data_IF_579133914782
#
_entry.id   IF_579133914782
#
_cell.length_a   1.000
_cell.length_b   1.000
_cell.length_c   1.000
_cell.angle_alpha   90.00
_cell.angle_beta   90.00
_cell.angle_gamma   90.00
#
_symmetry.space_group_name_H-M   'P 1'
#
loop_
_entity.id
_entity.type
_entity.pdbx_description
1 polymer ?
#
# COMPACT_ATOMS: atom_id res chain seq x y z
N UNK A 1 23.88 8.88 -26.80
CA UNK A 1 25.60 9.24 -27.18
C UNK A 1 25.24 10.68 -27.50
N UNK A 2 26.03 12.16 -27.56
CA UNK A 2 25.67 13.26 -28.07
C UNK A 2 27.23 13.62 -28.61
N UNK A 3 27.27 13.79 -29.78
CA UNK A 3 28.54 14.02 -30.55
C UNK A 3 28.19 15.44 -30.84
N UNK A 4 29.74 16.27 -30.12
CA UNK A 4 29.66 17.72 -30.67
C UNK A 4 30.94 17.90 -31.75
N UNK A 5 30.66 18.43 -32.52
CA UNK A 5 31.50 18.56 -33.61
C UNK A 5 33.13 19.33 -33.31
N UNK A 6 34.15 18.06 -33.60
CA UNK A 6 35.39 18.95 -33.13
C UNK A 6 35.50 18.52 -31.59
N UNK A 7 34.87 17.95 -30.83
CA UNK A 7 35.09 17.82 -29.43
C UNK A 7 35.11 16.12 -28.81
N UNK A 8 35.03 15.34 -29.97
CA UNK A 8 34.81 13.73 -29.93
C UNK A 8 33.26 13.61 -29.52
N UNK A 9 33.27 11.92 -29.00
CA UNK A 9 31.73 11.41 -28.83
C UNK A 9 31.55 11.72 -26.79
N UNK A 10 31.07 12.00 -26.43
CA UNK A 10 30.34 11.74 -25.18
C UNK A 10 29.25 10.62 -24.66
N UNK A 11 29.70 9.38 -23.81
CA UNK A 11 28.63 9.11 -23.27
C UNK A 11 27.55 9.95 -22.45
N UNK A 12 26.12 9.80 -23.89
CA UNK A 12 24.90 9.94 -22.56
C UNK A 12 24.72 9.27 -21.34
N UNK A 13 25.19 10.16 -20.17
CA UNK A 13 24.51 9.70 -19.21
C UNK A 13 22.95 9.66 -19.29
N UNK A 14 22.47 8.25 -19.63
CA UNK A 14 21.03 7.79 -19.31
C UNK A 14 20.14 8.38 -18.29
N UNK A 15 19.51 8.96 -18.70
CA UNK A 15 18.09 9.65 -17.63
C UNK A 15 17.26 8.57 -17.12
N UNK A 16 17.82 7.32 -17.81
CA UNK A 16 16.71 6.27 -16.63
C UNK A 16 17.68 5.91 -15.86
N UNK A 17 16.76 5.72 -14.82
CA UNK A 17 16.71 4.69 -13.49
C UNK A 17 17.60 5.58 -12.52
N UNK A 18 17.39 7.48 -12.66
CA UNK A 18 17.65 7.72 -11.74
C UNK A 18 17.06 7.75 -9.74
N UNK A 19 17.53 7.01 -9.05
CA UNK A 19 17.19 7.29 -7.47
C UNK A 19 16.27 8.24 -7.04
N UNK A 20 15.15 8.63 -6.51
CA UNK A 20 14.15 9.22 -6.19
C UNK A 20 13.54 9.00 -4.48
N UNK A 21 13.17 9.92 -3.77
CA UNK A 21 12.61 9.90 -3.02
C UNK A 21 11.08 10.44 -3.23
N UNK A 22 10.98 9.47 -2.96
CA UNK A 22 8.77 9.20 -3.39
C UNK A 22 8.03 9.67 -2.00
N UNK A 23 7.41 10.17 -2.09
CA UNK A 23 6.21 11.03 -1.17
C UNK A 23 4.53 11.01 -1.66
N UNK A 24 4.22 10.36 -1.25
CA UNK A 24 2.94 10.46 -0.70
C UNK A 24 2.27 11.38 0.22
N UNK A 25 1.69 12.54 -0.59
CA UNK A 25 1.25 13.69 0.18
C UNK A 25 0.05 13.54 0.82
N UNK A 26 -0.26 13.94 1.56
CA UNK A 26 -1.30 13.84 2.06
C UNK A 26 -2.41 15.26 2.33
N UNK A 27 -3.12 15.50 1.16
CA UNK A 27 -4.12 16.56 0.64
C UNK A 27 -4.87 17.39 1.76
N UNK A 28 -5.08 16.86 2.88
CA UNK A 28 -5.53 17.07 4.34
C UNK A 28 -4.77 17.65 5.33
N UNK A 29 -3.70 18.88 5.34
CA UNK A 29 -2.55 18.80 6.20
C UNK A 29 -2.96 19.67 7.80
N UNK A 30 -4.25 20.41 6.68
CA UNK A 30 -5.14 20.92 8.19
C UNK A 30 -5.71 20.44 8.90
N UNK A 31 -6.51 19.13 8.60
CA UNK A 31 -7.51 18.19 9.20
C UNK A 31 -7.16 17.31 9.39
N UNK A 32 -6.04 16.85 9.64
CA UNK A 32 -5.17 15.82 9.91
C UNK A 32 -5.36 14.96 11.16
N UNK A 33 -6.23 16.02 12.01
CA UNK A 33 -6.68 15.24 13.08
C UNK A 33 -8.47 14.10 12.89
N UNK A 34 -8.49 14.82 11.89
CA UNK A 34 -10.19 14.06 11.61
C UNK A 34 -10.00 12.58 10.63
N UNK A 35 -8.75 12.22 10.65
CA UNK A 35 -8.24 10.96 10.20
C UNK A 35 -8.64 9.77 10.61
N UNK A 36 -9.34 8.71 10.46
CA UNK A 36 -9.61 7.78 11.22
C UNK A 36 -9.54 6.88 10.34
N UNK A 37 -9.33 5.53 11.09
CA UNK A 37 -9.60 4.05 9.85
C UNK A 37 -10.65 3.18 10.89
N UNK A 38 -11.50 2.74 10.28
CA UNK A 38 -12.31 1.47 10.41
C UNK A 38 -12.46 0.22 9.69
N UNK A 39 -12.20 -0.75 10.36
CA UNK A 39 -12.17 -1.73 10.30
C UNK A 39 -13.40 -2.77 9.41
N UNK A 40 -13.60 -2.62 8.79
CA UNK A 40 -14.77 -3.38 8.07
C UNK A 40 -15.18 -4.92 7.77
N UNK A 41 -13.81 -5.60 7.60
CA UNK A 41 -14.20 -7.13 7.88
C UNK A 41 -12.63 -7.16 8.10
N UNK A 42 -12.50 -8.42 9.29
CA UNK A 42 -11.72 -9.41 9.44
C UNK A 42 -12.09 -11.02 9.37
N UNK A 43 -11.53 -11.98 8.42
CA UNK A 43 -11.69 -12.79 8.27
C UNK A 43 -10.21 -13.98 7.67
N UNK A 44 -10.27 -15.16 8.09
CA UNK A 44 -9.17 -16.20 7.65
C UNK A 44 -10.20 -16.41 6.15
N UNK A 45 -8.83 -16.45 5.21
CA UNK A 45 -9.36 -17.43 3.85
C UNK A 45 -8.52 -17.82 3.23
N UNK A 46 -8.61 -18.55 2.15
CA UNK A 46 -7.52 -19.70 1.34
C UNK A 46 -7.55 -19.73 0.07
N UNK A 47 -7.74 -18.76 -0.53
CA UNK A 47 -7.93 -18.49 -2.08
C UNK A 47 -6.59 -18.83 -2.57
N UNK A 48 -6.89 -19.29 -3.64
CA UNK A 48 -5.51 -20.34 -4.69
C UNK A 48 -4.86 -18.52 -5.29
N UNK A 49 -5.69 -17.70 -5.68
CA UNK A 49 -5.04 -16.56 -6.13
C UNK A 49 -4.29 -15.76 -5.27
N UNK A 50 -4.83 -15.59 -3.71
CA UNK A 50 -4.10 -15.14 -3.35
C UNK A 50 -2.89 -15.64 -2.68
N UNK A 51 -3.37 -16.82 -2.03
CA UNK A 51 -1.87 -17.82 -1.33
C UNK A 51 -0.64 -17.96 -2.28
N UNK A 52 -1.27 -18.04 -4.15
CA UNK A 52 0.08 -18.14 -4.74
C UNK A 52 1.24 -16.52 -4.36
N UNK A 53 0.08 -15.46 -4.67
CA UNK A 53 0.66 -13.96 -4.66
C UNK A 53 1.13 -13.99 -3.54
N UNK A 54 0.94 -14.37 -2.42
CA UNK A 54 1.64 -14.58 -0.68
C UNK A 54 2.93 -15.88 -0.26
N UNK A 55 3.22 -17.10 -1.54
CA UNK A 55 3.79 -17.42 -1.32
C UNK A 55 3.63 -18.55 -0.65
N UNK A 56 1.97 -19.03 -0.47
CA UNK A 56 2.04 -19.92 0.53
C UNK A 56 1.33 -21.04 -0.24
N UNK A 57 1.92 -22.61 0.60
CA UNK A 57 1.21 -23.56 0.00
C UNK A 57 -0.69 -23.35 0.14
N UNK A 58 -1.15 -24.32 -0.62
CA UNK A 58 -2.52 -24.74 -1.07
C UNK A 58 -3.28 -24.95 -0.17
N UNK A 59 -2.60 -25.76 1.61
CA UNK A 59 -3.27 -25.85 2.75
C UNK A 59 -2.96 -24.56 3.63
N UNK A 60 -2.60 -23.83 3.08
CA UNK A 60 -2.01 -22.43 4.24
C UNK A 60 -3.45 -21.60 4.50
N UNK A 61 -3.33 -20.40 4.90
CA UNK A 61 -4.67 -19.56 5.04
C UNK A 61 -3.82 -18.15 5.65
N UNK A 62 -4.67 -16.95 4.69
CA UNK A 62 -4.40 -15.84 5.38
C UNK A 62 -5.84 -15.27 6.20
N UNK A 63 -5.57 -14.20 7.02
CA UNK A 63 -6.34 -12.86 7.03
C UNK A 63 -6.57 -12.06 6.12
N UNK A 64 -7.75 -12.03 5.76
CA UNK A 64 -8.32 -10.74 5.16
C UNK A 64 -8.78 -9.38 5.90
N UNK A 65 -8.19 -8.40 5.55
CA UNK A 65 -8.55 -6.94 6.42
C UNK A 65 -8.78 -6.67 5.63
N UNK A 66 -10.51 -5.66 5.35
CA UNK A 66 -10.80 -4.56 4.93
C UNK A 66 -10.94 -3.60 5.88
N UNK A 67 -10.11 -2.44 5.48
CA UNK A 67 -10.04 -1.22 6.23
C UNK A 67 -10.95 -0.07 5.73
N UNK A 68 -11.16 0.80 6.34
CA UNK A 68 -11.61 2.37 5.16
C UNK A 68 -10.83 3.23 6.25
N UNK A 69 -10.44 4.26 5.26
CA UNK A 69 -9.71 5.65 6.29
C UNK A 69 -10.64 6.94 5.58
N UNK A 70 -11.29 7.23 6.58
CA UNK A 70 -11.80 8.61 6.42
C UNK A 70 -11.40 9.67 7.01
N UNK A 71 -11.39 11.13 6.21
CA UNK A 71 -11.27 12.50 6.94
C UNK A 71 -12.14 12.74 7.65
N UNK A 72 -12.75 13.33 8.50
CA UNK A 72 -14.39 13.52 8.84
C UNK A 72 -15.15 12.94 8.03
N UNK A 73 -16.34 12.75 7.60
CA UNK A 73 -17.36 11.90 7.05
C UNK A 73 -16.69 11.33 5.71
N UNK A 74 -15.80 11.68 4.92
CA UNK A 74 -15.73 11.44 3.93
C UNK A 74 -14.49 10.03 3.63
N UNK A 75 -15.32 9.16 3.16
CA UNK A 75 -13.92 7.37 3.14
C UNK A 75 -12.95 8.24 1.72
N UNK A 76 -11.88 8.05 2.09
CA UNK A 76 -11.20 8.44 0.84
C UNK A 76 -10.00 7.40 0.30
N UNK A 77 -9.98 6.40 1.21
CA UNK A 77 -9.08 4.97 0.76
C UNK A 77 -9.78 3.91 1.64
N UNK A 78 -9.44 2.94 0.59
CA UNK A 78 -10.58 1.43 1.09
C UNK A 78 -8.87 0.69 0.90
N UNK A 79 -8.37 0.08 2.01
CA UNK A 79 -7.55 -1.01 2.01
C UNK A 79 -8.14 -2.39 1.72
N UNK A 80 -7.67 -3.12 1.48
CA UNK A 80 -7.23 -5.05 1.44
C UNK A 80 -6.13 -5.42 1.83
N UNK A 81 -5.88 -5.58 2.94
CA UNK A 81 -4.42 -6.50 3.59
C UNK A 81 -4.98 -7.88 3.72
N UNK A 82 -3.67 -8.91 2.96
CA UNK A 82 -3.74 -10.27 3.12
C UNK A 82 -2.45 -10.06 3.67
N UNK A 83 -2.51 -11.04 4.65
CA UNK A 83 -1.68 -11.59 6.05
C UNK A 83 -1.23 -13.05 6.24
N UNK A 84 -0.14 -13.55 6.16
CA UNK A 84 -0.46 -14.91 6.36
C UNK A 84 -0.80 -15.21 7.90
N UNK A 85 -1.72 -16.56 7.86
CA UNK A 85 -2.26 -16.46 9.04
C UNK A 85 -1.56 -17.01 10.34
N UNK A 86 -0.19 -17.02 10.17
CA UNK A 86 1.15 -17.28 11.24
C UNK A 86 1.44 -16.04 11.60
N UNK A 87 0.86 -15.15 11.45
CA UNK A 87 1.48 -13.44 11.70
C UNK A 87 0.51 -12.75 12.45
N UNK A 88 -1.09 -14.10 12.31
CA UNK A 88 -2.19 -13.00 13.05
C UNK A 88 -2.16 -13.73 14.35
N UNK A 89 -2.09 -13.02 15.84
CA UNK A 89 -2.92 -13.34 16.99
C UNK A 89 -4.23 -13.93 16.66
N UNK A 90 -4.68 -15.14 16.31
CA UNK A 90 -6.00 -15.76 16.47
C UNK A 90 -7.27 -14.98 17.75
N UNK A 91 -6.34 -14.79 18.65
CA UNK A 91 -7.36 -13.90 19.66
C UNK A 91 -7.44 -12.46 20.03
N UNK A 92 -6.41 -12.06 19.22
CA UNK A 92 -6.64 -10.56 19.12
C UNK A 92 -7.89 -10.08 17.66
N UNK A 93 -7.68 -11.58 16.69
CA UNK A 93 -8.58 -11.46 15.93
C UNK A 93 -9.93 -11.28 15.62
N UNK A 94 -10.37 -11.92 17.13
CA UNK A 94 -11.71 -12.29 17.66
C UNK A 94 -12.52 -10.57 17.69
N UNK A 95 -11.21 -9.31 17.70
CA UNK A 95 -11.99 -8.21 17.73
C UNK A 95 -12.06 -7.46 16.67
N UNK A 96 -12.20 -7.15 15.27
CA UNK A 96 -11.68 -6.63 14.34
C UNK A 96 -11.19 -5.23 14.87
N UNK A 97 -11.35 -4.50 15.43
CA UNK A 97 -10.38 -3.35 15.91
C UNK A 97 -9.60 -2.96 16.65
N UNK A 98 -8.90 -4.30 16.76
CA UNK A 98 -7.68 -4.86 17.37
C UNK A 98 -6.40 -4.34 16.16
N UNK A 99 -7.34 -4.66 14.51
CA UNK A 99 -6.65 -4.53 13.48
C UNK A 99 -6.56 -3.26 12.85
N UNK A 100 -7.14 -2.13 13.76
CA UNK A 100 -7.16 -0.88 12.89
C UNK A 100 -5.86 -0.13 12.31
N UNK A 101 -4.49 -0.25 13.45
CA UNK A 101 -3.16 0.07 13.03
C UNK A 101 -2.68 -1.38 12.66
N UNK A 102 -2.46 -2.10 11.84
CA UNK A 102 -2.14 -3.62 11.68
C UNK A 102 -0.46 -3.16 11.80
N UNK A 103 0.50 -2.48 11.36
CA UNK A 103 1.37 -2.76 11.57
C UNK A 103 2.02 -2.51 12.95
N UNK A 104 1.24 -1.33 13.64
CA UNK A 104 1.52 -1.29 15.07
C UNK A 104 1.15 -2.60 16.05
N UNK A 105 -0.17 -3.47 15.35
CA UNK A 105 -0.32 -4.81 16.24
C UNK A 105 0.48 -5.61 15.91
N UNK A 106 1.41 -5.74 15.08
CA UNK A 106 2.17 -7.05 13.86
C UNK A 106 3.54 -6.61 15.11
N UNK A 107 3.74 -5.12 15.18
CA UNK A 107 4.74 -4.86 15.61
C UNK A 107 4.71 -5.10 17.48
N UNK A 108 3.60 -4.87 17.99
CA UNK A 108 3.42 -5.11 19.48
C UNK A 108 3.46 -6.71 19.87
N UNK A 109 2.71 -7.51 19.22
CA UNK A 109 2.17 -8.61 19.30
C UNK A 109 3.41 -9.72 18.94
N UNK A 110 4.03 -9.64 17.31
CA UNK A 110 5.02 -10.24 16.43
C UNK A 110 6.72 -10.19 16.43
N UNK A 111 6.70 -8.11 17.33
CA UNK A 111 7.92 -7.93 17.03
C UNK A 111 7.73 -7.85 15.31
N UNK A 112 7.39 -7.69 14.38
CA UNK A 112 7.20 -6.94 13.07
C UNK A 112 7.62 -6.18 12.64
N UNK A 113 8.54 -5.45 12.42
CA UNK A 113 8.73 -3.99 11.97
C UNK A 113 8.51 -3.37 10.85
N UNK A 114 7.30 -3.64 10.07
CA UNK A 114 7.29 -3.77 9.12
C UNK A 114 7.53 -2.67 7.98
N UNK A 115 7.60 -1.97 8.37
CA UNK A 115 7.87 -0.14 8.28
C UNK A 115 9.89 0.14 7.55
N UNK A 116 10.15 -0.71 8.30
CA UNK A 116 11.78 -1.33 7.66
C UNK A 116 12.05 -2.24 6.80
N UNK A 117 10.84 -2.98 6.60
CA UNK A 117 11.38 -4.39 5.71
C UNK A 117 10.87 -3.84 4.19
N UNK A 118 11.30 -4.43 3.06
CA UNK A 118 11.41 -4.28 1.85
C UNK A 118 9.96 -4.24 1.31
N UNK A 119 9.68 -3.39 0.16
CA UNK A 119 8.09 -3.64 -0.09
C UNK A 119 8.31 -3.61 -1.90
N UNK A 120 7.81 -4.03 -2.75
CA UNK A 120 7.13 -3.20 -4.36
C UNK A 120 5.76 -2.79 -3.93
N UNK A 121 5.57 -1.29 -4.87
CA UNK A 121 4.37 -1.02 -4.99
C UNK A 121 3.97 -0.57 -6.02
N UNK A 122 2.53 -0.57 -6.70
CA UNK A 122 2.33 -0.63 -7.99
C UNK A 122 1.40 0.68 -8.34
N UNK A 123 1.23 1.51 -8.86
CA UNK A 123 0.07 2.46 -8.85
C UNK A 123 -0.43 2.15 -10.24
N UNK A 124 -2.01 2.39 -10.41
CA UNK A 124 -2.56 2.22 -11.46
C UNK A 124 -4.04 2.94 -11.26
N UNK A 125 -4.31 3.13 -12.21
CA UNK A 125 -5.59 4.54 -12.06
C UNK A 125 -6.62 3.01 -12.99
N UNK A 126 -7.94 3.19 -12.37
CA UNK A 126 -8.72 1.96 -12.79
C UNK A 126 -10.20 2.53 -12.47
N UNK A 127 -11.14 1.78 -13.00
CA UNK A 127 -12.93 2.25 -13.20
C UNK A 127 -13.17 1.81 -11.73
N UNK A 128 -13.45 2.30 -10.88
CA UNK A 128 -14.57 1.68 -9.67
C UNK A 128 -15.43 0.34 -9.73
N UNK A 129 -15.50 -0.46 -9.21
CA UNK A 129 -16.89 -1.33 -9.31
C UNK A 129 -17.47 -0.91 -8.32
N UNK A 130 -18.90 -1.63 -8.37
CA UNK A 130 -19.95 -1.11 -7.64
C UNK A 130 -19.40 -1.47 -5.85
N UNK A 131 -18.37 -1.77 -5.73
CA UNK A 131 -18.24 -2.72 -4.38
C UNK A 131 -16.90 -1.24 -3.89
N UNK A 132 -16.16 -0.98 -4.48
CA UNK A 132 -15.21 0.34 -4.30
C UNK A 132 -16.21 1.33 -4.37
N UNK A 133 -16.95 1.73 -5.58
CA UNK A 133 -17.68 3.39 -4.98
C UNK A 133 -18.74 3.13 -3.87
N UNK A 134 -19.57 2.11 -3.45
CA UNK A 134 -20.15 2.16 -2.51
C UNK A 134 -19.43 2.06 -1.00
N UNK A 135 -18.15 2.11 -0.80
CA UNK A 135 -17.09 1.79 0.06
C UNK A 135 -16.65 3.29 0.27
N UNK A 136 -16.46 4.20 -1.12
CA UNK A 136 -15.61 5.08 -1.18
C UNK A 136 -16.76 6.33 -1.34
N UNK A 137 -18.52 5.75 -1.35
CA UNK A 137 -18.96 6.70 -1.84
C UNK A 137 -18.34 8.10 -2.57
N UNK A 138 -19.02 7.02 -3.92
CA UNK A 138 -18.10 7.90 -5.12
C UNK A 138 -18.80 7.65 -6.25
N UNK A 139 -19.28 8.08 -7.03
CA UNK A 139 -20.48 7.26 -8.44
C UNK A 139 -19.44 6.45 -8.89
N UNK A 140 -20.37 5.87 -9.68
CA UNK A 140 -20.10 4.58 -10.65
C UNK A 140 -18.82 4.69 -11.52
N UNK A 141 -17.93 3.89 -11.72
CA UNK A 141 -17.13 3.76 -12.98
C UNK A 141 -15.68 5.18 -12.21
N UNK A 142 -16.21 6.18 -11.19
CA UNK A 142 -15.45 7.01 -10.87
C UNK A 142 -13.84 6.34 -10.96
N UNK A 143 -13.04 7.31 -11.15
CA UNK A 143 -11.25 6.41 -11.80
C UNK A 143 -11.13 6.87 -10.13
N UNK A 144 -9.86 5.69 -9.52
CA UNK A 144 -9.03 5.68 -8.46
C UNK A 144 -8.25 5.11 -8.67
N UNK A 145 -6.87 5.26 -7.73
CA UNK A 145 -5.71 4.79 -7.93
C UNK A 145 -5.72 3.71 -7.38
N UNK A 146 -5.48 2.41 -7.87
CA UNK A 146 -5.14 1.29 -7.39
C UNK A 146 -4.02 1.30 -6.89
N UNK A 147 -3.40 0.64 -5.64
CA UNK A 147 -2.11 0.38 -4.98
C UNK A 147 -1.95 -0.71 -5.00
N UNK A 148 -1.12 -1.77 -5.65
CA UNK A 148 -0.46 -3.14 -5.20
C UNK A 148 0.75 -2.60 -4.17
N UNK A 149 0.59 -3.07 -3.01
CA UNK A 149 2.20 -3.52 -2.03
C UNK A 149 2.42 -4.71 -1.46
N UNK A 150 3.41 -5.01 -2.26
CA UNK A 150 3.90 -6.47 -1.52
C UNK A 150 5.23 -5.99 -0.33
N UNK A 151 5.19 -6.66 0.71
CA UNK A 151 6.06 -6.53 1.81
C UNK A 151 6.11 -7.57 2.03
N UNK A 152 7.80 -8.26 2.49
CA UNK A 152 8.67 -9.18 2.43
C UNK A 152 9.67 -9.08 3.93
N UNK A 153 9.60 -9.86 4.35
CA UNK A 153 10.71 -9.97 5.62
C UNK A 153 11.83 -10.33 5.02
N UNK A 154 13.50 -9.30 5.26
CA UNK A 154 14.23 -9.29 5.01
C UNK A 154 15.07 -10.21 5.20
N UNK A 155 14.60 -11.15 6.36
CA UNK A 155 15.52 -12.14 7.27
C UNK A 155 15.32 -13.20 6.48
N UNK A 156 13.72 -13.79 5.80
CA UNK A 156 13.60 -15.22 5.38
C UNK A 156 12.95 -14.69 3.71
N UNK A 157 12.98 -13.78 3.22
CA UNK A 157 12.28 -13.23 1.77
C UNK A 157 11.09 -13.52 1.72
N UNK A 158 10.50 -14.04 2.95
CA UNK A 158 8.88 -14.07 2.89
C UNK A 158 8.14 -13.82 2.69
N UNK A 159 6.71 -13.00 2.10
CA UNK A 159 5.29 -12.69 1.98
C UNK A 159 5.10 -12.07 3.26
N UNK A 160 5.35 -10.90 4.22
CA UNK A 160 4.72 -10.64 5.22
C UNK A 160 3.12 -10.11 5.08
N UNK A 161 2.81 -9.27 4.08
CA UNK A 161 1.71 -8.65 3.73
C UNK A 161 1.47 -8.01 1.99
N UNK A 162 0.32 -8.77 1.41
CA UNK A 162 0.01 -8.06 0.41
C UNK A 162 -1.32 -6.89 0.61
N UNK A 163 -0.91 -5.84 -0.02
CA UNK A 163 -2.09 -4.70 0.36
C UNK A 163 -2.61 -4.40 -0.92
N UNK A 164 -3.55 -4.33 -1.59
CA UNK A 164 -4.52 -3.80 -2.21
C UNK A 164 -5.41 -2.86 -1.90
N UNK A 165 -5.14 -1.33 -2.52
CA UNK A 165 -5.41 -0.06 -1.66
C UNK A 165 -5.96 0.10 -3.06
N UNK A 166 -7.06 1.05 -2.54
CA UNK A 166 -8.08 1.98 -3.63
C UNK A 166 -7.95 3.42 -3.06
N UNK A 167 -7.57 4.54 -3.31
CA UNK A 167 -7.59 5.83 -2.93
C UNK A 167 -8.19 6.36 -4.16
N UNK A 168 -9.23 7.65 -3.72
CA UNK A 168 -10.04 8.74 -4.57
C UNK A 168 -8.83 9.55 -5.17
N UNK A 169 -8.94 10.03 -6.62
CA UNK A 169 -8.15 10.78 -7.13
C UNK A 169 -7.85 11.97 -6.88
N UNK A 170 -9.45 12.30 -5.99
CA UNK A 170 -9.24 14.07 -5.33
C UNK A 170 -8.34 13.88 -4.23
N UNK A 171 -8.29 12.82 -3.61
CA UNK A 171 -7.36 12.58 -2.64
C UNK A 171 -5.54 12.11 -2.56
N UNK A 172 -5.21 11.89 -3.99
CA UNK A 172 -3.75 11.34 -4.62
C UNK A 172 -3.11 12.18 -5.03
N UNK A 173 -2.33 12.44 -4.68
CA UNK A 173 -0.57 13.34 -4.72
C UNK A 173 0.61 12.63 -4.40
N UNK A 174 1.63 12.94 -5.66
CA UNK A 174 2.81 12.12 -5.53
C UNK A 174 3.54 13.01 -5.67
N UNK A 175 4.49 13.17 -4.94
CA UNK A 175 6.12 13.63 -5.01
C UNK A 175 7.49 13.36 -5.35
N UNK A 176 8.02 13.27 -6.23
CA UNK A 176 9.34 12.96 -6.19
C UNK A 176 10.34 13.78 -6.54
N UNK A 177 11.71 13.37 -5.81
CA UNK A 177 12.84 14.32 -5.81
C UNK A 177 13.93 13.39 -5.68
N UNK A 178 14.56 13.90 -6.97
CA UNK A 178 16.20 12.90 -7.02
C UNK A 178 16.43 13.17 -6.02
N UNK A 179 17.43 12.63 -5.56
CA UNK A 179 18.63 12.41 -4.41
C UNK A 179 19.67 13.40 -4.15
N UNK A 180 19.92 14.21 -5.42
CA UNK A 180 20.91 14.96 -5.41
C UNK A 180 19.87 16.35 -5.35
N UNK A 181 18.65 16.76 -5.53
CA UNK A 181 18.36 17.96 -5.30
C UNK A 181 18.34 18.51 -3.87
N UNK A 182 18.84 19.88 -3.76
CA UNK A 182 19.18 20.55 -2.63
C UNK A 182 17.76 20.62 -2.26
N UNK A 183 17.89 20.08 -0.70
CA UNK A 183 16.73 20.42 -0.25
C UNK A 183 16.85 21.66 0.31
N UNK A 184 16.17 22.45 0.17
CA UNK A 184 15.56 23.77 0.55
C UNK A 184 15.59 23.42 2.10
#
# INVERSE_FOLDING_TARGET
>A
MVRHQGKGTFISRSRKDKLVRLSDNEVFSDNQQEDRVEVLKLQENNKPDILERLGLPKYDSYYYIERLRLIGDKPFMLHRSFIPAKFINRNLAKDPNNYHSIYETLQKDKQLYLFDEPFTETDTIIQADDKISQRLNIAKDYPVVRQVKKTILSATGEVVELVIGYKRCDYFSLSFSSTDYPEV
#
